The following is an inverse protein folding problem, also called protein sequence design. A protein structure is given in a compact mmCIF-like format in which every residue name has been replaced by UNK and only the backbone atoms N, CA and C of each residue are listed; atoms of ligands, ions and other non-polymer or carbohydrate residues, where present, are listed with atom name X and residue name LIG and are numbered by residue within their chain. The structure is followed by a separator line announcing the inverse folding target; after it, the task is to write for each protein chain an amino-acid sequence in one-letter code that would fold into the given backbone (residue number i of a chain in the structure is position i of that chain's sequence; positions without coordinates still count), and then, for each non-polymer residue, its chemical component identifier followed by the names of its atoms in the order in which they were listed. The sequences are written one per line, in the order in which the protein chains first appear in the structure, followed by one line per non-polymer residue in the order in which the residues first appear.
data_IF_590977797105
#
_entry.id   IF_590977797105
#
_cell.length_a   1.000
_cell.length_b   1.000
_cell.length_c   1.000
_cell.angle_alpha   90.00
_cell.angle_beta   90.00
_cell.angle_gamma   90.00
#
_symmetry.space_group_name_H-M   'P 1'
#
loop_
_entity.id
_entity.type
_entity.pdbx_description
1 polymer ?
#
# COMPACT_ATOMS: atom_id res chain seq x y z
N UNK A 1 -9.26 -16.70 -21.57
CA UNK A 1 -9.37 -16.53 -20.26
C UNK A 1 -8.98 -15.07 -19.43
N UNK A 2 -10.10 -13.83 -18.95
CA UNK A 2 -9.29 -12.98 -18.19
C UNK A 2 -8.70 -13.37 -17.12
N UNK A 3 -7.50 -13.68 -16.87
CA UNK A 3 -7.16 -13.96 -15.30
C UNK A 3 -7.37 -12.95 -14.16
N UNK A 4 -8.73 -13.08 -13.48
CA UNK A 4 -9.67 -12.42 -12.30
C UNK A 4 -8.30 -11.45 -11.67
N UNK A 5 -7.19 -12.03 -11.52
CA UNK A 5 -6.15 -10.74 -10.60
C UNK A 5 -5.57 -9.36 -11.56
N UNK A 6 -6.00 -9.26 -12.72
CA UNK A 6 -5.07 -7.97 -13.50
C UNK A 6 -5.95 -6.64 -13.37
N UNK A 7 -7.27 -6.43 -12.58
CA UNK A 7 -7.89 -5.78 -13.05
C UNK A 7 -7.39 -4.90 -11.55
N UNK A 8 -6.97 -3.35 -12.12
CA UNK A 8 -7.16 -2.00 -11.33
C UNK A 8 -7.87 -1.14 -11.29
N UNK A 9 -8.47 -0.09 -9.99
CA UNK A 9 -8.99 0.20 -10.35
C UNK A 9 -9.03 0.99 -9.25
N UNK A 10 -8.71 2.53 -9.57
CA UNK A 10 -8.70 3.78 -8.40
C UNK A 10 -9.74 4.09 -7.52
N UNK A 11 -8.95 4.78 -6.27
CA UNK A 11 -9.72 5.20 -5.06
C UNK A 11 -11.31 6.10 -5.79
N UNK A 12 -12.22 5.45 -4.80
CA UNK A 12 -13.50 6.38 -4.93
C UNK A 12 -13.47 7.75 -3.90
N UNK A 13 -14.49 8.49 -4.29
CA UNK A 13 -14.82 9.92 -3.65
C UNK A 13 -14.57 9.28 -2.28
N UNK A 14 -15.60 8.09 -2.05
CA UNK A 14 -15.91 7.62 -0.86
C UNK A 14 -14.82 7.26 0.07
N UNK A 15 -13.99 6.71 -0.99
CA UNK A 15 -12.64 5.97 -0.20
C UNK A 15 -11.61 7.73 -0.14
N UNK A 16 -11.69 8.62 -0.74
CA UNK A 16 -11.13 9.46 -0.64
C UNK A 16 -10.85 10.70 0.80
N UNK A 17 -12.77 10.69 0.58
CA UNK A 17 -13.17 11.40 1.91
C UNK A 17 -12.20 10.61 3.51
N UNK A 18 -12.47 9.11 3.41
CA UNK A 18 -11.95 8.26 4.63
C UNK A 18 -10.27 8.61 4.40
N UNK A 19 -9.41 8.58 3.49
CA UNK A 19 -7.82 8.97 3.65
C UNK A 19 -7.84 10.34 4.29
N UNK A 20 -8.76 11.60 4.02
CA UNK A 20 -8.73 12.93 3.80
C UNK A 20 -8.43 12.53 5.60
N UNK A 21 -9.94 12.18 6.28
CA UNK A 21 -9.86 12.11 7.56
C UNK A 21 -9.23 11.42 8.27
N UNK A 22 -8.03 9.87 7.94
CA UNK A 22 -7.28 9.78 8.18
C UNK A 22 -5.78 10.27 8.35
N UNK A 23 -5.63 11.23 7.45
CA UNK A 23 -4.55 12.03 7.24
C UNK A 23 -4.28 13.03 8.24
N UNK A 24 -5.72 13.68 8.47
CA UNK A 24 -6.56 14.61 9.60
C UNK A 24 -6.16 14.39 10.88
N UNK A 25 -5.88 13.29 11.08
CA UNK A 25 -5.59 12.37 12.24
C UNK A 25 -4.20 12.30 12.23
N UNK A 26 -3.52 12.12 11.45
CA UNK A 26 -2.44 11.38 11.07
C UNK A 26 -1.36 13.03 11.96
N UNK A 27 -1.59 14.21 10.98
CA UNK A 27 -1.26 15.56 10.97
C UNK A 27 -1.36 15.96 12.77
N UNK A 28 -2.35 15.68 13.22
CA UNK A 28 -2.95 15.89 15.06
C UNK A 28 -1.89 15.32 15.59
N UNK A 29 -1.53 13.33 14.96
CA UNK A 29 -1.07 12.32 15.93
C UNK A 29 0.58 12.58 15.87
N UNK A 30 1.19 13.38 14.22
CA UNK A 30 2.66 14.13 15.13
C UNK A 30 2.75 14.89 15.63
N UNK A 31 1.72 15.67 16.17
CA UNK A 31 2.29 16.66 16.65
C UNK A 31 2.19 16.41 18.52
N UNK A 32 1.23 15.54 18.77
CA UNK A 32 0.91 15.49 20.19
C UNK A 32 0.22 13.88 20.68
N UNK A 33 0.69 12.72 19.50
CA UNK A 33 0.20 11.51 19.72
C UNK A 33 1.43 10.47 19.50
N UNK A 34 0.84 9.23 20.14
CA UNK A 34 1.93 8.12 20.23
C UNK A 34 2.17 7.72 18.95
N UNK A 35 3.66 7.15 19.09
CA UNK A 35 3.58 6.08 17.66
C UNK A 35 2.95 5.14 17.06
N UNK A 36 2.07 4.47 18.03
CA UNK A 36 0.78 3.51 17.72
C UNK A 36 -0.19 4.27 16.82
N UNK A 37 -0.77 5.51 17.60
CA UNK A 37 -1.51 6.03 16.58
C UNK A 37 -1.36 6.70 15.17
N UNK A 38 0.33 7.04 15.32
CA UNK A 38 1.01 7.28 14.17
C UNK A 38 0.75 6.37 13.12
N UNK A 39 1.26 5.43 13.47
CA UNK A 39 0.90 3.95 12.71
C UNK A 39 -0.17 3.48 12.11
N UNK A 40 -1.38 3.51 12.85
CA UNK A 40 -2.59 3.20 13.14
C UNK A 40 -3.39 4.64 11.62
N UNK A 41 -2.80 5.92 12.04
CA UNK A 41 -3.77 6.75 10.98
C UNK A 41 -2.72 6.39 9.74
N UNK A 42 -1.64 6.31 9.79
CA UNK A 42 -0.97 5.99 8.45
C UNK A 42 -0.83 4.71 7.52
N UNK A 43 -1.20 3.93 8.19
CA UNK A 43 -1.94 2.54 8.21
C UNK A 43 -3.02 2.52 7.08
N UNK A 44 -4.02 3.39 7.87
CA UNK A 44 -5.44 3.54 7.67
C UNK A 44 -5.52 4.53 6.33
N UNK A 45 -4.63 5.59 6.37
CA UNK A 45 -4.68 6.16 4.84
C UNK A 45 -4.26 6.14 3.84
N UNK A 46 -3.24 4.80 3.71
CA UNK A 46 -2.88 4.36 2.69
C UNK A 46 -4.01 3.50 2.31
N UNK A 47 -4.02 2.49 3.05
CA UNK A 47 -5.43 2.19 2.67
C UNK A 47 -6.02 2.27 1.95
N UNK A 48 -6.83 3.68 2.23
CA UNK A 48 -8.13 4.06 1.35
C UNK A 48 -7.82 5.20 0.25
N UNK A 49 -6.09 5.35 0.22
CA UNK A 49 -5.79 6.36 -0.52
C UNK A 49 -5.62 5.47 -1.99
N UNK A 50 -5.33 4.05 -1.68
CA UNK A 50 -4.94 3.40 -2.77
C UNK A 50 -6.21 2.12 -2.84
N UNK A 51 -7.20 2.42 -2.14
CA UNK A 51 -8.37 1.36 -2.07
C UNK A 51 -7.93 -0.16 -1.82
N UNK A 52 -6.84 -0.06 -1.28
CA UNK A 52 -6.17 -2.08 -0.44
C UNK A 52 -7.47 -1.98 0.68
N UNK A 53 -8.36 -1.01 1.20
CA UNK A 53 -9.08 -0.88 2.19
C UNK A 53 -9.97 -2.47 2.75
N UNK A 54 -10.14 -2.98 3.72
CA UNK A 54 -11.02 -3.53 3.76
C UNK A 54 -12.56 -2.51 3.63
N UNK A 55 -13.46 -2.80 3.10
CA UNK A 55 -14.80 -2.87 3.04
C UNK A 55 -15.48 -3.85 3.63
N UNK A 56 -16.31 -2.41 4.92
CA UNK A 56 -17.41 -3.96 5.48
C UNK A 56 -17.65 -4.74 5.42
N UNK A 57 -17.47 -5.94 5.48
CA UNK A 57 -17.90 -7.34 4.50
C UNK A 57 -17.84 -7.64 3.15
N UNK A 58 -16.54 -6.92 2.57
CA UNK A 58 -16.07 -7.52 1.67
C UNK A 58 -15.05 -7.96 1.13
N UNK A 59 -13.72 -8.00 2.27
CA UNK A 59 -12.43 -8.38 2.48
C UNK A 59 -11.45 -7.81 1.90
N UNK A 60 -10.30 -7.72 1.87
CA UNK A 60 -9.51 -7.40 1.10
C UNK A 60 -9.60 -7.43 -0.44
N UNK A 61 -9.31 -6.55 -1.09
CA UNK A 61 -8.87 -6.21 -2.64
C UNK A 61 -7.62 -5.74 -2.79
N UNK A 62 -6.75 -6.28 -3.58
CA UNK A 62 -6.06 -6.40 -4.42
C UNK A 62 -6.37 -4.95 -5.27
N UNK A 63 -7.24 -4.55 -5.82
CA UNK A 63 -7.27 -3.86 -7.02
C UNK A 63 -6.85 -2.36 -6.97
N UNK A 64 -6.72 -2.50 -5.85
CA UNK A 64 -5.99 -0.72 -6.05
C UNK A 64 -4.75 -0.38 -5.72
N UNK A 65 -4.17 -2.14 -5.54
CA UNK A 65 -2.59 -1.78 -5.52
C UNK A 65 -1.92 -1.79 -7.12
N UNK A 66 -1.13 -0.93 -6.92
CA UNK A 66 -0.13 -0.53 -8.18
C UNK A 66 0.90 -1.95 -8.57
N UNK A 67 1.30 -2.24 -7.29
CA UNK A 67 2.24 -3.50 -7.25
C UNK A 67 1.81 -5.23 -7.11
N UNK A 68 2.06 -6.25 -7.44
CA UNK A 68 1.73 -7.37 -7.75
C UNK A 68 2.88 -7.98 -7.80
N UNK A 69 3.08 -9.30 -6.84
CA UNK A 69 3.96 -10.46 -7.37
C UNK A 69 3.50 -11.57 -8.56
N UNK A 70 3.92 -12.07 -9.27
CA UNK A 70 4.30 -12.91 -9.77
C UNK A 70 2.96 -14.05 -10.15
N UNK A 71 3.05 -14.28 -8.53
CA UNK A 71 2.37 -15.82 -8.37
C UNK A 71 0.69 -15.18 -8.29
N UNK A 72 0.68 -13.65 -7.62
CA UNK A 72 -0.55 -13.15 -7.78
C UNK A 72 -1.07 -13.00 -9.34
N UNK A 73 -0.56 -12.50 -10.31
CA UNK A 73 -0.65 -12.34 -11.33
C UNK A 73 -0.78 -13.72 -12.41
N UNK A 74 -0.24 -14.90 -12.13
CA UNK A 74 -0.55 -16.11 -12.91
C UNK A 74 -1.40 -16.87 -12.57
N UNK A 75 -2.42 -16.47 -11.53
CA UNK A 75 -3.10 -17.23 -10.34
C UNK A 75 -4.35 -17.18 -11.29
N UNK A 76 -5.11 -18.36 -11.70
CA UNK A 76 -6.76 -18.64 -12.04
C UNK A 76 -7.28 -18.28 -11.13
N UNK A 77 -6.98 -18.18 -9.75
CA UNK A 77 -8.06 -18.44 -9.02
C UNK A 77 -7.91 -16.77 -7.99
N UNK A 78 -9.18 -16.54 -8.06
CA UNK A 78 -9.48 -14.56 -7.22
C UNK A 78 -8.78 -15.01 -6.22
N UNK A 79 -8.05 -13.60 -5.83
CA UNK A 79 -7.81 -13.05 -4.69
C UNK A 79 -8.86 -12.83 -3.07
N UNK A 80 -8.73 -13.44 -2.36
CA UNK A 80 -9.17 -13.02 -1.04
C UNK A 80 -8.01 -12.26 0.10
N UNK A 81 -8.00 -11.54 0.34
CA UNK A 81 -7.21 -11.23 1.44
C UNK A 81 -7.40 -12.10 2.88
N UNK A 82 -6.26 -12.42 3.74
CA UNK A 82 -6.35 -13.16 4.93
C UNK A 82 -7.26 -12.75 5.90
N UNK A 83 -6.97 -11.51 5.96
CA UNK A 83 -7.65 -10.98 7.26
C UNK A 83 -8.90 -11.05 6.76
N UNK A 84 -9.46 -10.75 5.54
CA UNK A 84 -10.88 -10.80 5.24
C UNK A 84 -11.52 -12.67 5.31
N UNK A 85 -10.86 -13.17 5.24
CA UNK A 85 -11.51 -14.61 5.32
C UNK A 85 -12.18 -14.97 6.87
N UNK A 86 -11.60 -14.73 7.69
CA UNK A 86 -12.41 -14.74 8.98
C UNK A 86 -13.44 -13.95 8.70
N UNK A 87 -13.81 -12.42 8.62
CA UNK A 87 -14.74 -11.45 8.42
C UNK A 87 -15.98 -11.92 7.27
N UNK A 88 -15.21 -12.43 6.68
CA UNK A 88 -15.86 -12.92 5.13
C UNK A 88 -16.60 -13.98 5.32
N UNK A 89 -16.33 -15.30 6.18
CA UNK A 89 -16.61 -16.80 6.74
C UNK A 89 -17.84 -15.91 7.71
N UNK A 90 -17.80 -15.18 8.70
CA UNK A 90 -18.41 -14.80 9.20
C UNK A 90 -19.30 -14.01 8.98
N UNK A 91 -19.37 -13.09 7.56
CA UNK A 91 -20.06 -12.23 6.82
C UNK A 91 -21.37 -13.69 5.90
N UNK A 92 -20.61 -14.52 5.01
CA UNK A 92 -21.68 -15.29 4.67
C UNK A 92 -21.65 -16.39 5.59
N UNK A 93 -21.56 -17.00 6.74
CA UNK A 93 -22.26 -17.77 7.40
C UNK A 93 -23.49 -17.01 7.62
N UNK A 94 -23.81 -15.66 8.11
CA UNK A 94 -24.94 -14.80 8.71
C UNK A 94 -25.66 -14.72 7.17
N UNK A 95 -25.30 -14.97 6.13
CA UNK A 95 -25.95 -14.54 4.69
C UNK A 95 -26.48 -16.03 4.18
N UNK A 96 -26.16 -17.12 4.76
CA UNK A 96 -26.28 -18.66 4.17
C UNK A 96 -25.51 -18.68 2.71
N UNK A 97 -24.59 -17.55 2.65
CA UNK A 97 -24.15 -18.07 1.03
C UNK A 97 -22.75 -18.97 1.27
N UNK A 98 -22.83 -20.32 0.82
CA UNK A 98 -21.74 -21.20 0.28
C UNK A 98 -20.92 -20.12 -0.36
N UNK A 99 -19.69 -20.14 -0.14
CA UNK A 99 -18.35 -20.01 -0.96
C UNK A 99 -18.12 -21.35 -1.70
N UNK A 100 -18.34 -21.65 -2.88
CA UNK A 100 -18.20 -22.45 -4.03
C UNK A 100 -16.93 -22.57 -4.13
N UNK A 101 -16.25 -21.63 -3.93
CA UNK A 101 -14.99 -21.12 -4.94
C UNK A 101 -13.26 -21.34 -3.87
N UNK A 102 -12.33 -21.86 -4.60
CA UNK A 102 -10.77 -21.97 -4.06
C UNK A 102 -10.75 -20.26 -4.25
N UNK A 103 -9.97 -19.86 -3.05
CA UNK A 103 -9.71 -17.91 -3.23
C UNK A 103 -7.69 -18.46 -2.83
N UNK A 104 -7.36 -17.21 -3.71
CA UNK A 104 -6.07 -17.31 -3.51
C UNK A 104 -5.83 -16.16 -2.21
N UNK A 105 -5.10 -16.85 -0.89
CA UNK A 105 -5.19 -15.90 0.37
C UNK A 105 -3.96 -15.10 -0.06
N UNK A 106 -3.98 -13.30 0.18
CA UNK A 106 -3.17 -12.49 -0.14
C UNK A 106 -2.83 -11.61 1.33
N UNK A 107 -1.76 -10.98 1.18
CA UNK A 107 -1.45 -9.55 1.84
C UNK A 107 -1.26 -8.17 1.28
N UNK A 108 -1.51 -7.00 1.77
CA UNK A 108 -0.97 -6.04 1.10
C UNK A 108 -0.20 -5.47 2.32
N UNK A 109 0.78 -5.79 1.32
CA UNK A 109 2.19 -5.23 2.23
C UNK A 109 2.62 -4.35 2.18
N UNK A 110 2.95 -3.04 3.17
CA UNK A 110 3.55 -2.25 2.85
C UNK A 110 5.18 -2.33 2.44
N UNK A 111 5.61 -2.19 1.50
CA UNK A 111 6.92 -2.76 0.85
C UNK A 111 8.09 -1.64 1.84
N UNK A 112 7.55 -0.64 1.83
CA UNK A 112 8.36 0.41 3.30
C UNK A 112 7.53 0.32 4.47
N UNK A 113 7.72 -0.57 5.44
CA UNK A 113 7.26 -0.77 6.64
C UNK A 113 6.96 0.23 7.41
N UNK A 114 5.48 0.28 7.92
CA UNK A 114 4.89 1.29 8.20
C UNK A 114 5.67 2.21 9.48
N UNK A 115 5.99 1.32 10.34
CA UNK A 115 6.80 1.70 11.73
C UNK A 115 8.20 2.53 11.16
N UNK A 116 8.57 2.08 9.78
CA UNK A 116 10.12 2.68 9.89
C UNK A 116 9.47 3.95 8.87
N UNK A 117 8.43 3.90 8.57
CA UNK A 117 7.79 5.69 7.85
C UNK A 117 7.24 6.35 9.02
N UNK A 118 6.87 5.66 9.86
CA UNK A 118 6.01 6.47 11.33
C UNK A 118 7.29 6.94 12.42
N UNK A 119 8.82 6.09 12.32
CA UNK A 119 10.10 6.93 12.83
C UNK A 119 10.36 7.98 12.06
N UNK A 120 10.39 7.47 10.74
CA UNK A 120 10.94 9.04 9.94
C UNK A 120 10.05 9.99 9.94
N UNK A 121 8.73 9.83 10.14
CA UNK A 121 7.94 11.15 10.34
C UNK A 121 8.01 11.77 11.46
N UNK A 122 8.58 11.46 12.74
CA UNK A 122 9.26 11.89 14.37
C UNK A 122 10.86 12.46 13.56
N UNK A 123 11.44 12.09 13.12
CA UNK A 123 13.05 12.79 12.64
C UNK A 123 12.94 14.60 12.26
N UNK A 124 13.63 15.30 12.73
CA UNK A 124 13.70 16.67 12.74
C UNK A 124 14.00 17.05 11.14
N UNK A 125 14.67 16.18 10.57
CA UNK A 125 14.53 16.08 8.88
C UNK A 125 12.99 16.34 8.50
N UNK A 126 12.32 15.05 8.98
CA UNK A 126 10.73 15.46 8.61
C UNK A 126 10.34 17.09 9.09
N UNK A 127 10.17 16.76 10.32
CA UNK A 127 9.61 18.49 11.50
C UNK A 127 9.53 19.31 10.31
N UNK A 128 10.49 19.71 9.09
CA UNK A 128 10.98 20.87 8.79
C UNK A 128 9.54 20.95 7.56
N UNK A 129 9.29 19.90 7.15
CA UNK A 129 8.02 19.57 6.03
C UNK A 129 6.24 19.06 6.98
N UNK A 130 6.49 18.75 8.03
CA UNK A 130 5.45 18.20 8.50
C UNK A 130 4.79 19.34 9.29
N UNK A 131 5.13 20.78 9.36
CA UNK A 131 3.99 21.36 9.66
C UNK A 131 2.75 21.86 8.86
N UNK A 132 3.33 22.15 7.47
CA UNK A 132 2.37 22.04 6.36
C UNK A 132 1.93 20.57 5.62
N UNK A 133 0.49 20.88 6.06
CA UNK A 133 -0.56 19.86 5.60
C UNK A 133 -0.16 19.09 4.09
N UNK A 134 -0.12 20.40 3.31
CA UNK A 134 0.06 20.03 1.38
C UNK A 134 1.57 19.60 1.25
N UNK A 135 2.35 19.90 2.20
CA UNK A 135 3.98 19.13 2.11
C UNK A 135 3.91 17.58 3.09
N UNK A 136 3.60 17.02 3.97
CA UNK A 136 2.70 16.11 4.91
C UNK A 136 2.05 15.21 3.78
N UNK A 137 1.14 16.12 3.07
CA UNK A 137 0.17 14.96 2.62
C UNK A 137 1.26 14.70 1.07
N UNK A 138 1.09 15.30 0.49
CA UNK A 138 2.84 14.90 -0.69
C UNK A 138 3.13 13.81 -0.70
N UNK A 139 4.21 13.95 0.52
CA UNK A 139 5.45 13.20 1.24
C UNK A 139 4.59 11.16 1.54
N UNK A 140 3.53 11.81 2.25
CA UNK A 140 2.71 10.36 2.95
C UNK A 140 2.18 9.61 1.44
N UNK A 141 1.11 10.77 0.46
CA UNK A 141 0.74 9.87 -0.84
C UNK A 141 1.79 9.35 -1.50
N UNK A 142 2.76 10.10 -2.08
CA UNK A 142 3.85 9.25 -3.00
C UNK A 142 5.00 8.71 -2.38
N UNK A 143 4.82 8.31 -0.77
CA UNK A 143 5.82 7.68 -0.26
C UNK A 143 4.85 5.81 0.14
N UNK A 144 3.87 5.87 -0.21
CA UNK A 144 2.89 4.79 -0.12
C UNK A 144 3.10 3.64 -1.31
N UNK A 145 4.17 3.00 -0.36
CA UNK A 145 4.55 1.38 -1.35
C UNK A 145 3.81 0.35 -1.52
N UNK A 146 2.54 0.35 -1.54
CA UNK A 146 1.39 -1.31 -1.40
C UNK A 146 1.79 -2.32 -2.75
N UNK A 147 2.26 -3.28 -2.12
CA UNK A 147 1.90 -4.66 -2.97
C UNK A 147 1.59 -5.57 -2.57
N UNK A 148 0.70 -6.23 -3.23
CA UNK A 148 -0.29 -7.64 -3.48
C UNK A 148 0.42 -8.92 -3.26
N UNK A 149 1.38 -9.42 -2.05
CA UNK A 149 1.63 -10.16 -1.91
C UNK A 149 0.99 -11.81 -1.70
N UNK A 150 1.08 -12.89 -2.14
CA UNK A 150 0.54 -14.11 -1.58
C UNK A 150 0.71 -14.43 -0.66
N UNK A 151 -0.16 -15.29 0.24
CA UNK A 151 0.02 -15.76 1.48
C UNK A 151 -0.11 -17.74 1.66
N UNK A 152 0.60 -17.98 1.97
CA UNK A 152 0.95 -19.49 1.83
C UNK A 152 0.06 -20.03 0.49
N UNK A 153 0.55 -19.52 -0.53
CA UNK A 153 0.37 -21.01 -1.75
C UNK A 153 1.50 -21.82 -2.05
N UNK A 154 0.72 -22.86 -2.17
CA UNK A 154 1.67 -24.21 -2.51
C UNK A 154 3.47 -23.78 -1.67
N UNK A 155 2.69 -23.95 -0.22
CA UNK A 155 4.02 -23.66 0.68
C UNK A 155 4.69 -22.62 0.81
N UNK A 156 4.42 -21.54 -0.27
CA UNK A 156 5.00 -19.97 -0.62
C UNK A 156 4.48 -19.27 0.62
N UNK A 157 4.77 -18.52 1.23
CA UNK A 157 4.23 -17.26 2.20
C UNK A 157 5.40 -16.15 1.89
N UNK A 158 4.84 -15.77 0.43
CA UNK A 158 5.39 -14.22 0.25
C UNK A 158 5.44 -13.37 1.47
N UNK A 159 4.46 -13.04 2.18
CA UNK A 159 4.84 -12.45 3.46
C UNK A 159 5.65 -12.44 3.81
N UNK A 160 5.54 -14.14 4.49
CA UNK A 160 6.40 -14.37 5.78
C UNK A 160 7.48 -14.09 4.98
N UNK A 161 8.16 -13.84 4.22
CA UNK A 161 9.54 -14.32 3.41
C UNK A 161 9.69 -12.99 3.43
N UNK A 162 9.19 -11.73 3.44
CA UNK A 162 9.09 -10.33 3.39
C UNK A 162 9.97 -9.65 4.55
N UNK A 163 8.62 -10.65 5.24
CA UNK A 163 8.85 -10.08 7.31
C UNK A 163 10.13 -10.63 7.97
N UNK A 164 10.71 -11.45 7.16
CA UNK A 164 12.07 -12.31 7.49
C UNK A 164 13.36 -11.36 7.20
N UNK A 165 12.97 -10.71 6.06
CA UNK A 165 14.14 -9.56 5.81
C UNK A 165 13.47 -8.02 5.99
N UNK A 166 12.81 -7.87 6.70
CA UNK A 166 12.44 -6.64 7.05
C UNK A 166 13.26 -5.88 8.41
N UNK A 167 14.59 -6.31 8.96
CA UNK A 167 15.61 -5.04 9.22
C UNK A 167 16.84 -4.24 7.30
N UNK A 168 16.60 -4.69 6.19
CA UNK A 168 17.14 -4.20 5.41
C UNK A 168 16.31 -3.11 4.96
N UNK A 169 14.76 -2.99 4.92
CA UNK A 169 14.64 -1.38 5.00
C UNK A 169 14.88 -0.92 6.21
N UNK A 170 14.79 -1.22 7.39
CA UNK A 170 15.19 -0.45 8.32
C UNK A 170 16.54 0.16 8.29
N UNK A 171 17.65 -0.62 8.12
CA UNK A 171 18.90 -0.12 7.51
C UNK A 171 18.84 1.08 6.71
N UNK A 172 18.18 1.54 5.51
CA UNK A 172 18.60 1.99 4.81
C UNK A 172 17.71 3.42 5.58
N UNK A 173 17.19 3.79 6.08
CA UNK A 173 16.48 5.00 6.85
C UNK A 173 16.89 5.49 8.28
N UNK A 174 17.51 4.30 8.76
CA UNK A 174 18.33 4.41 10.16
C UNK A 174 19.40 5.12 9.69
N UNK A 175 20.32 4.72 8.59
CA UNK A 175 21.35 5.54 8.14
C UNK A 175 21.53 6.76 7.61
N UNK A 176 20.44 7.71 7.49
CA UNK A 176 20.43 8.67 7.21
C UNK A 176 20.26 8.31 5.58
N UNK A 177 19.85 7.67 5.20
CA UNK A 177 19.90 7.93 3.53
C UNK A 177 18.96 8.74 2.63
N UNK A 178 19.77 9.41 1.43
CA UNK A 178 18.71 9.90 0.62
C UNK A 178 17.51 9.16 0.79
N UNK A 179 16.10 10.03 0.36
CA UNK A 179 14.97 9.46 0.20
C UNK A 179 15.04 8.82 -1.47
N UNK A 180 15.84 9.83 -2.32
CA UNK A 180 16.32 9.18 -3.55
C UNK A 180 16.99 7.81 -3.96
N UNK A 181 17.48 7.19 -2.67
CA UNK A 181 18.51 6.45 -2.91
C UNK A 181 17.70 5.15 -2.14
N UNK A 182 16.37 5.26 -1.66
CA UNK A 182 15.80 4.13 -0.92
C UNK A 182 15.29 3.15 -1.95
N UNK A 183 15.42 2.05 -1.86
CA UNK A 183 15.16 0.97 -2.47
C UNK A 183 13.28 0.61 -1.66
N UNK A 184 12.63 1.04 -2.45
CA UNK A 184 11.01 0.29 -1.77
C UNK A 184 10.80 -1.08 -1.70
N UNK A 185 11.50 -1.87 -2.46
CA UNK A 185 11.22 -3.05 -2.21
C UNK A 185 12.60 -3.85 -1.74
N UNK A 186 13.18 -3.31 -1.05
CA UNK A 186 14.62 -3.38 -0.21
C UNK A 186 14.15 -4.89 0.01
N UNK A 187 13.07 -5.64 0.70
CA UNK A 187 12.57 -6.71 1.68
C UNK A 187 12.38 -8.00 0.61
N UNK A 188 12.57 -7.55 -0.76
CA UNK A 188 12.27 -8.23 -1.97
C UNK A 188 13.35 -9.01 -2.08
N UNK A 189 14.87 -8.66 -2.25
CA UNK A 189 15.75 -8.51 -2.98
C UNK A 189 16.44 -9.36 -1.85
N UNK A 190 17.36 -10.67 -2.82
CA UNK A 190 18.07 -11.85 -1.99
C UNK A 190 17.63 -12.47 -1.04
N UNK A 191 16.01 -12.47 -1.70
CA UNK A 191 14.79 -13.39 -0.64
C UNK A 191 14.95 -14.98 -1.53
N UNK A 192 14.45 -16.09 -1.05
CA UNK A 192 14.51 -17.38 -1.26
C UNK A 192 13.43 -18.26 -1.42
N UNK A 193 12.39 -18.94 -1.44
CA UNK A 193 12.55 -18.08 -3.48
C UNK A 193 12.38 -17.04 -3.64
N UNK A 194 12.63 -16.52 -4.92
CA UNK A 194 13.03 -15.28 -5.52
C UNK A 194 11.42 -14.70 -5.53
N UNK A 195 10.99 -13.79 -5.07
CA UNK A 195 9.54 -12.89 -5.15
C UNK A 195 10.20 -12.14 -6.67
N UNK A 196 9.46 -12.10 -7.76
CA UNK A 196 9.40 -10.92 -8.53
C UNK A 196 7.97 -10.04 -8.63
N UNK A 197 8.38 -8.26 -8.74
CA UNK A 197 7.32 -7.88 -8.81
C UNK A 197 6.87 -6.96 -9.84
N UNK A 198 5.70 -7.11 -9.98
CA UNK A 198 5.52 -6.13 -11.33
C UNK A 198 4.31 -4.95 -10.86
N UNK A 199 4.58 -3.62 -11.36
CA UNK A 199 3.91 -3.13 -11.79
C UNK A 199 2.85 -2.44 -12.58
N UNK A 200 2.12 -1.91 -12.57
CA UNK A 200 0.77 -1.66 -13.26
C UNK A 200 0.82 -0.90 -14.70
N UNK A 201 0.83 -1.20 -15.85
CA UNK A 201 1.25 -0.19 -17.38
C UNK A 201 -0.08 0.33 -17.26
N UNK A 202 -0.15 2.06 -16.69
CA UNK A 202 -1.25 2.61 -16.73
C UNK A 202 -1.96 3.01 -17.67
N UNK A 203 -0.73 3.10 -19.10
CA UNK A 203 -1.31 3.63 -20.85
C UNK A 203 -2.42 1.89 -21.37
N UNK A 204 -1.33 0.73 -21.02
CA UNK A 204 -2.00 -0.31 -21.28
C UNK A 204 -2.85 -1.00 -19.85
N UNK A 205 -4.24 -0.50 -19.42
CA UNK A 205 -4.85 -0.93 -18.24
C UNK A 205 -5.16 -2.78 -18.34
N UNK A 206 -4.79 -3.06 -17.25
CA UNK A 206 -4.36 -4.48 -17.61
C UNK A 206 -3.20 -5.17 -17.78
N UNK A 207 -1.93 -4.75 -18.08
CA UNK A 207 -0.90 -5.27 -18.40
C UNK A 207 0.16 -4.80 -17.26
N UNK A 208 0.84 -5.93 -17.12
CA UNK A 208 1.95 -5.41 -15.56
C UNK A 208 3.23 -5.78 -16.44
N UNK A 209 4.07 -5.14 -15.63
CA UNK A 209 5.61 -5.06 -16.13
C UNK A 209 6.69 -4.96 -15.09
N UNK A 210 7.55 -5.82 -15.59
CA UNK A 210 7.91 -6.38 -14.10
C UNK A 210 8.82 -5.19 -13.70
N UNK A 211 9.39 -5.37 -12.30
CA UNK A 211 10.43 -4.75 -12.02
C UNK A 211 11.94 -5.01 -11.81
N UNK A 212 12.48 -4.03 -11.97
CA UNK A 212 14.12 -4.42 -11.47
C UNK A 212 13.92 -3.83 -10.03
N UNK A 213 14.18 -4.70 -8.70
CA UNK A 213 14.05 -4.91 -7.64
C UNK A 213 15.47 -3.89 -6.94
N UNK A 214 16.49 -3.92 -7.65
CA UNK A 214 17.78 -3.52 -6.80
C UNK A 214 18.47 -1.88 -7.35
N UNK A 215 17.68 -1.66 -8.99
CA UNK A 215 17.36 -0.88 -9.21
C UNK A 215 16.37 0.35 -8.97
N UNK A 216 15.05 0.07 -9.09
CA UNK A 216 13.85 0.66 -8.56
C UNK A 216 14.19 1.33 -7.69
N UNK A 217 13.99 3.40 -7.30
CA UNK A 217 14.67 3.23 -7.02
C UNK A 217 12.40 4.38 -6.28
N UNK A 218 12.86 4.69 -4.86
CA UNK A 218 11.64 5.43 -4.29
C UNK A 218 11.01 6.91 -5.19
N UNK A 219 12.36 7.16 -5.60
CA UNK A 219 12.15 8.36 -6.74
C UNK A 219 10.87 8.13 -8.38
N UNK A 220 11.54 6.58 -8.76
CA UNK A 220 10.88 6.11 -9.64
C UNK A 220 9.45 5.80 -9.08
N UNK A 221 9.40 5.05 -8.44
CA UNK A 221 7.99 4.68 -7.75
C UNK A 221 7.18 6.46 -7.70
N UNK A 222 7.76 7.74 -6.96
CA UNK A 222 6.75 8.97 -6.85
C UNK A 222 6.94 9.30 -8.54
N UNK A 223 7.34 9.65 -9.41
CA UNK A 223 7.42 9.94 -11.08
C UNK A 223 6.41 9.35 -11.36
N UNK A 224 6.67 7.79 -10.97
CA UNK A 224 5.38 6.40 -11.29
C UNK A 224 4.26 6.84 -11.11
N UNK A 225 3.82 7.44 -9.43
CA UNK A 225 2.46 7.68 -9.24
C UNK A 225 2.17 8.94 -9.53
N UNK A 226 3.04 10.33 -9.47
CA UNK A 226 3.03 11.75 -9.93
C UNK A 226 2.16 11.58 -11.31
N UNK A 227 2.55 10.70 -12.39
CA UNK A 227 2.14 10.70 -13.34
C UNK A 227 0.32 10.67 -13.62
N UNK A 228 0.44 8.97 -12.61
CA UNK A 228 -0.76 8.04 -12.76
C UNK A 228 -2.17 8.99 -11.90
N UNK A 229 -1.88 9.09 -10.65
CA UNK A 229 -2.59 9.74 -9.40
C UNK A 229 -2.88 11.12 -9.59
N UNK A 230 -2.74 12.16 -10.27
CA UNK A 230 -2.05 13.40 -10.24
C UNK A 230 -3.87 14.03 -10.11
N UNK A 231 -4.57 13.50 -10.90
CA UNK A 231 -6.05 14.36 -10.02
C UNK A 231 -6.61 13.47 -8.84
N UNK A 232 -6.35 12.32 -8.77
CA UNK A 232 -6.47 11.49 -6.82
C UNK A 232 -6.14 12.15 -6.36
N UNK A 233 -4.69 13.00 -6.28
CA UNK A 233 -3.56 13.44 -5.67
C UNK A 233 -4.36 15.16 -5.10
N UNK A 234 -4.92 15.86 -6.34
CA UNK A 234 -5.73 16.96 -6.34
C UNK A 234 -6.90 16.97 -5.38
N UNK A 235 -7.47 15.82 -5.81
CA UNK A 235 -8.99 15.77 -4.99
C UNK A 235 -8.31 15.35 -3.86
N UNK A 236 -8.23 14.62 -3.54
CA UNK A 236 -7.31 14.79 -1.95
C UNK A 236 -6.92 15.89 -0.97
N UNK A 237 -6.06 16.44 -2.29
CA UNK A 237 -5.50 17.85 -1.28
C UNK A 237 -6.57 18.46 -1.20
N UNK A 238 -7.68 18.72 -2.34
CA UNK A 238 -8.88 20.05 -1.78
C UNK A 238 -9.52 19.26 -0.83
N UNK A 239 -9.70 18.14 -0.46
CA UNK A 239 -10.89 17.47 0.77
C UNK A 239 -9.85 17.66 2.15
N UNK A 240 -8.47 17.46 2.10
CA UNK A 240 -7.73 17.79 3.22
C UNK A 240 -7.27 19.61 3.69
N UNK A 241 -7.35 20.37 2.62
CA UNK A 241 -7.20 21.46 2.88
C UNK A 241 -8.85 21.99 3.18
N UNK A 242 -9.61 21.66 2.85
CA UNK A 242 -11.24 22.58 2.61
C UNK A 242 -11.09 23.39 2.21
N UNK A 243 -11.80 24.73 2.96
CA UNK A 243 -12.06 26.28 2.33
C UNK A 243 -10.88 27.09 2.60
N UNK A 244 -9.89 26.45 3.00
CA UNK A 244 -7.95 27.08 3.26
C UNK A 244 -7.72 27.83 1.74
N UNK A 245 -8.61 27.98 0.63
CA UNK A 245 -7.85 28.06 -0.35
C UNK A 245 -9.22 28.74 -0.91
N UNK A 246 -9.54 29.36 -0.40
CA UNK A 246 -10.31 30.76 -0.52
C UNK A 246 -10.06 31.83 -0.16
#
# INVERSE_FOLDING_TARGET
MRTPNLLHTFPTDADLKRAARQFNNLFVHLQQGSETQIKGSLRKFHDYSTRSSVVKGQGFHCDGTVYRTETILTSDTPVIGAGARKNWDIGLQSRNLKISKPHLPIHIEHSIPINVLAKYLRTEACQKFAHSKRRLLQFVFFNSVLCCVSKNVDGIDEQKICDQNSRAAHDDFAKGTELDRILPFRRYIGVSPQIRVYRLDFDNPNTWVPIELESWRLNDHRAYLEGAFAETFSTLLSMVLGDELI
#
